data_IF_227747214614
#
_entry.id   IF_227747214614
#
_cell.length_a   1.000
_cell.length_b   1.000
_cell.length_c   1.000
_cell.angle_alpha   90.00
_cell.angle_beta   90.00
_cell.angle_gamma   90.00
#
_symmetry.space_group_name_H-M   'P 1'
#
loop_
_entity.id
_entity.type
_entity.pdbx_description
1 polymer ?
#
# COMPACT_ATOMS: atom_id res chain seq x y z
N UNK A 1 -1.80 30.04 48.20
CA UNK A 1 -2.69 28.91 48.99
C UNK A 1 -3.81 29.18 48.77
N UNK A 2 -4.42 27.71 49.03
CA UNK A 2 -5.99 27.30 49.03
C UNK A 2 -5.71 26.22 47.34
N UNK A 3 -6.85 25.40 47.80
CA UNK A 3 -6.69 24.15 49.06
C UNK A 3 -7.54 22.74 48.30
N UNK A 4 -7.03 21.70 48.26
CA UNK A 4 -7.59 20.51 48.03
C UNK A 4 -9.63 20.66 47.86
N UNK A 5 -10.24 19.78 47.15
CA UNK A 5 -11.71 19.29 47.56
C UNK A 5 -12.30 18.66 46.25
N UNK A 6 -12.74 17.16 46.10
CA UNK A 6 -12.59 15.94 45.73
C UNK A 6 -13.78 16.08 44.98
N UNK A 7 -14.02 15.06 43.70
CA UNK A 7 -14.70 14.83 42.74
C UNK A 7 -15.47 13.86 43.18
N UNK A 8 -16.83 13.74 43.49
CA UNK A 8 -18.29 12.66 43.77
C UNK A 8 -18.39 11.80 43.02
N UNK A 9 -17.95 10.40 43.05
CA UNK A 9 -18.98 9.36 41.95
C UNK A 9 -20.53 9.65 42.59
N UNK A 10 -21.55 9.39 41.39
CA UNK A 10 -23.24 8.70 42.10
C UNK A 10 -23.10 7.85 40.83
N UNK A 11 -23.27 6.43 42.32
CA UNK A 11 -24.03 5.02 41.27
C UNK A 11 -25.92 5.07 41.28
N UNK A 12 -26.51 5.24 40.65
CA UNK A 12 -27.69 4.50 40.91
C UNK A 12 -28.05 3.06 40.07
N UNK A 13 -28.49 2.37 41.33
CA UNK A 13 -29.12 1.33 40.62
C UNK A 13 -30.30 0.87 40.85
N UNK A 14 -31.26 0.92 39.72
CA UNK A 14 -32.35 0.01 39.55
C UNK A 14 -32.73 -1.49 38.89
N UNK A 15 -33.21 -2.24 39.43
CA UNK A 15 -34.08 -3.14 38.52
C UNK A 15 -35.11 -3.71 38.87
N UNK A 16 -35.81 -5.02 38.73
CA UNK A 16 -35.99 -5.43 37.77
C UNK A 16 -37.22 -5.79 37.03
N UNK A 17 -37.16 -7.21 35.86
CA UNK A 17 -38.09 -8.02 35.70
C UNK A 17 -39.93 -8.05 34.92
N UNK A 18 -39.73 -9.60 34.38
CA UNK A 18 -40.80 -9.75 33.57
C UNK A 18 -41.00 -9.65 32.04
N UNK A 19 -40.75 -10.64 31.72
CA UNK A 19 -41.28 -11.94 31.18
C UNK A 19 -42.56 -11.89 29.85
N UNK A 20 -41.90 -12.39 28.82
CA UNK A 20 -43.76 -12.84 28.28
C UNK A 20 -42.95 -13.66 27.09
N UNK A 21 -43.82 -15.18 27.12
CA UNK A 21 -43.61 -16.14 26.14
C UNK A 21 -44.71 -15.71 24.57
N UNK A 22 -44.62 -16.44 23.48
CA UNK A 22 -45.68 -16.75 22.47
C UNK A 22 -45.32 -16.11 20.77
N UNK A 23 -45.16 -16.44 19.96
CA UNK A 23 -45.35 -18.01 19.08
C UNK A 23 -45.73 -17.44 17.98
N UNK A 24 -45.78 -18.47 16.91
CA UNK A 24 -46.09 -18.70 15.77
C UNK A 24 -45.20 -18.78 14.96
N UNK A 25 -45.33 -20.68 14.23
CA UNK A 25 -46.18 -20.62 13.14
C UNK A 25 -45.96 -20.16 11.81
N UNK A 26 -45.28 -21.19 10.58
CA UNK A 26 -46.37 -21.27 9.59
C UNK A 26 -45.36 -20.77 8.20
N UNK A 27 -45.05 -20.97 7.28
CA UNK A 27 -44.74 -21.40 5.84
C UNK A 27 -43.51 -20.64 5.13
N UNK A 28 -42.79 -20.95 3.98
CA UNK A 28 -42.23 -21.72 2.74
C UNK A 28 -41.46 -21.13 2.08
N UNK A 29 -40.92 -21.56 1.09
CA UNK A 29 -39.48 -21.69 0.56
C UNK A 29 -39.12 -20.95 -0.39
N UNK A 30 -38.57 -19.66 -0.82
CA UNK A 30 -38.13 -19.38 -2.01
C UNK A 30 -37.99 -18.14 -2.80
N UNK A 31 -37.45 -16.71 -1.98
CA UNK A 31 -37.02 -15.69 -3.05
C UNK A 31 -35.74 -15.00 -2.92
N UNK A 32 -34.92 -14.37 -3.63
CA UNK A 32 -33.93 -13.90 -3.57
C UNK A 32 -33.54 -12.48 -2.84
N UNK A 33 -32.11 -12.50 -2.94
CA UNK A 33 -31.55 -11.20 -3.07
C UNK A 33 -31.89 -9.34 -2.02
N UNK A 34 -30.64 -9.04 -1.26
CA UNK A 34 -29.76 -8.05 -0.91
C UNK A 34 -30.51 -7.36 0.35
N UNK A 35 -30.18 -6.63 1.14
CA UNK A 35 -28.87 -6.04 1.17
C UNK A 35 -28.29 -5.69 3.10
N UNK A 36 -27.58 -5.61 3.51
CA UNK A 36 -26.79 -5.25 4.96
C UNK A 36 -27.68 -3.66 5.72
N UNK A 37 -27.25 -3.78 6.72
CA UNK A 37 -25.85 -3.58 7.70
C UNK A 37 -26.43 -4.33 9.08
N UNK A 38 -25.63 -4.64 9.81
CA UNK A 38 -25.03 -4.47 11.33
C UNK A 38 -26.14 -5.44 12.66
N UNK A 39 -24.62 -6.23 12.92
CA UNK A 39 -24.53 -6.69 14.85
C UNK A 39 -25.14 -8.17 14.76
N UNK A 40 -23.63 -8.59 15.64
CA UNK A 40 -23.82 -9.68 16.22
C UNK A 40 -24.06 -11.16 15.73
N UNK A 41 -22.53 -11.96 15.99
CA UNK A 41 -22.68 -13.31 16.02
C UNK A 41 -22.15 -14.14 15.37
N UNK A 42 -20.79 -14.60 15.40
CA UNK A 42 -20.19 -15.64 15.04
C UNK A 42 -20.16 -16.26 13.46
N UNK A 43 -19.59 -16.15 12.72
CA UNK A 43 -18.95 -16.26 11.38
C UNK A 43 -18.61 -18.08 11.92
N UNK A 44 -18.92 -19.14 10.82
CA UNK A 44 -18.16 -20.47 10.79
C UNK A 44 -17.69 -20.78 9.54
N UNK A 45 -16.34 -20.59 9.65
CA UNK A 45 -14.98 -20.96 8.58
C UNK A 45 -15.08 -22.65 8.14
N UNK A 46 -15.56 -22.68 7.19
CA UNK A 46 -15.18 -24.10 5.91
C UNK A 46 -14.26 -23.83 5.44
N UNK A 47 -13.07 -24.61 5.28
CA UNK A 47 -11.82 -24.07 4.14
C UNK A 47 -11.71 -25.27 3.30
N UNK A 48 -12.35 -25.17 2.46
CA UNK A 48 -12.59 -25.87 0.98
C UNK A 48 -11.22 -25.64 0.77
N UNK A 49 -10.64 -26.26 -0.31
CA UNK A 49 -9.29 -25.69 -0.91
C UNK A 49 -9.05 -25.79 -2.09
N UNK A 50 -8.24 -24.46 -2.78
CA UNK A 50 -8.20 -24.23 -3.89
C UNK A 50 -7.56 -25.45 -4.91
N UNK A 51 -8.43 -25.49 -6.16
CA UNK A 51 -7.42 -26.57 -7.32
C UNK A 51 -6.68 -26.07 -8.24
N UNK A 52 -5.66 -26.06 -8.85
CA UNK A 52 -4.94 -25.83 -9.77
C UNK A 52 -4.79 -26.78 -10.93
N UNK A 53 -5.19 -26.76 -12.39
CA UNK A 53 -4.98 -27.88 -13.07
C UNK A 53 -2.78 -27.92 -13.20
N UNK A 54 -2.99 -28.82 -13.86
CA UNK A 54 -1.40 -29.44 -14.69
C UNK A 54 -2.00 -30.09 -15.90
N UNK A 55 -0.63 -29.31 -16.55
CA UNK A 55 -0.84 -29.64 -18.22
C UNK A 55 -0.82 -31.05 -18.93
N UNK A 56 -0.97 -31.45 -19.91
CA UNK A 56 -1.10 -32.54 -20.87
C UNK A 56 0.91 -32.67 -21.31
N UNK A 57 1.39 -33.47 -21.79
CA UNK A 57 1.04 -35.10 -22.76
C UNK A 57 2.15 -35.59 -22.73
N UNK A 58 2.33 -36.86 -24.36
CA UNK A 58 2.00 -38.21 -23.13
C UNK A 58 3.27 -39.17 -23.67
N UNK A 59 4.06 -40.51 -23.58
CA UNK A 59 4.26 -41.07 -24.43
C UNK A 59 3.78 -42.62 -23.89
N UNK A 60 3.75 -43.70 -25.36
CA UNK A 60 3.10 -44.85 -24.80
C UNK A 60 4.71 -45.52 -24.78
N UNK A 61 4.09 -47.15 -24.11
CA UNK A 61 4.12 -47.83 -24.43
C UNK A 61 3.85 -49.45 -23.94
N UNK A 62 3.52 -50.44 -24.75
CA UNK A 62 2.34 -51.87 -24.82
C UNK A 62 3.45 -52.85 -24.49
N UNK A 63 3.05 -54.05 -23.31
CA UNK A 63 3.70 -55.32 -22.95
C UNK A 63 3.17 -56.01 -21.59
N UNK A 64 2.81 -57.16 -22.31
CA UNK A 64 1.71 -58.66 -21.41
C UNK A 64 2.58 -59.12 -20.57
N UNK A 65 1.63 -59.61 -19.29
CA UNK A 65 2.04 -59.94 -18.01
C UNK A 65 2.41 -61.45 -17.55
N UNK A 66 3.15 -61.69 -16.22
CA UNK A 66 3.48 -62.44 -15.97
C UNK A 66 3.36 -63.07 -14.27
N UNK A 67 2.39 -64.24 -14.44
CA UNK A 67 1.76 -64.91 -13.16
C UNK A 67 2.78 -64.81 -11.79
N UNK A 68 2.05 -64.58 -10.43
CA UNK A 68 2.41 -65.38 -9.27
C UNK A 68 1.52 -65.26 -8.47
N UNK A 69 1.37 -66.17 -7.21
CA UNK A 69 0.20 -66.62 -6.96
C UNK A 69 -0.80 -66.73 -6.15
N UNK A 70 -1.79 -66.57 -5.96
CA UNK A 70 -3.00 -66.79 -4.62
C UNK A 70 -2.44 -67.32 -3.68
N UNK A 71 -2.58 -67.77 -3.08
CA UNK A 71 -3.01 -68.71 -1.43
C UNK A 71 -4.00 -68.29 -0.74
N UNK A 72 -4.88 -69.21 -0.69
CA UNK A 72 -6.05 -69.44 0.10
C UNK A 72 -5.72 -70.04 1.54
N UNK A 73 -6.07 -69.15 2.16
CA UNK A 73 -6.74 -69.68 3.64
C UNK A 73 -7.70 -69.55 4.11
N UNK A 74 -8.61 -70.62 4.76
CA UNK A 74 -9.85 -71.39 5.14
C UNK A 74 -9.91 -70.70 6.48
N UNK A 75 -11.01 -70.15 7.08
CA UNK A 75 -11.14 -69.90 8.66
C UNK A 75 -11.11 -70.93 9.68
N UNK A 76 -10.82 -70.64 10.78
CA UNK A 76 -11.01 -71.38 11.97
C UNK A 76 -11.80 -71.32 12.56
N UNK A 77 -12.80 -72.59 13.11
CA UNK A 77 -13.90 -72.82 14.39
C UNK A 77 -13.51 -71.83 15.37
N UNK A 78 -14.34 -71.26 15.84
CA UNK A 78 -14.47 -71.00 17.28
C UNK A 78 -15.23 -71.98 18.21
N UNK A 79 -14.82 -72.15 18.87
CA UNK A 79 -15.15 -72.90 20.53
C UNK A 79 -14.01 -72.14 21.68
N UNK A 80 -15.29 -72.34 22.66
CA UNK A 80 -15.25 -71.23 23.29
C UNK A 80 -14.22 -71.35 24.97
N UNK A 81 -13.14 -71.09 25.71
CA UNK A 81 -12.40 -70.93 26.87
C UNK A 81 -11.80 -69.76 27.40
N UNK A 82 -12.01 -69.20 28.90
CA UNK A 82 -11.29 -68.60 29.54
C UNK A 82 -10.98 -67.34 29.46
N UNK A 83 -11.37 -67.22 30.84
CA UNK A 83 -11.39 -65.72 30.96
C UNK A 83 -10.06 -64.76 31.86
N UNK A 84 -8.94 -65.25 31.00
CA UNK A 84 -7.51 -64.88 31.77
C UNK A 84 -7.19 -63.86 30.88
N UNK A 85 -7.53 -63.88 29.84
CA UNK A 85 -7.61 -62.29 28.64
C UNK A 85 -8.17 -60.92 29.07
N UNK A 86 -8.90 -61.00 29.61
CA UNK A 86 -9.64 -59.90 30.19
C UNK A 86 -8.67 -59.18 31.38
N UNK A 87 -7.75 -59.47 32.03
CA UNK A 87 -7.05 -59.71 33.15
C UNK A 87 -5.64 -58.92 32.28
N UNK A 88 -5.36 -59.88 31.30
CA UNK A 88 -4.21 -59.08 30.61
C UNK A 88 -4.50 -57.37 30.07
N UNK A 89 -5.61 -57.34 29.56
CA UNK A 89 -6.32 -56.50 28.31
C UNK A 89 -6.39 -55.53 29.81
N UNK A 90 -6.91 -55.38 30.78
CA UNK A 90 -7.28 -54.39 31.27
C UNK A 90 -5.66 -54.09 32.15
N UNK A 91 -4.77 -54.75 32.71
CA UNK A 91 -3.26 -54.41 32.74
C UNK A 91 -2.43 -53.98 31.29
N UNK A 92 -2.86 -54.35 30.82
CA UNK A 92 -1.86 -53.39 29.52
C UNK A 92 -3.03 -52.25 28.81
N UNK A 93 -4.14 -51.59 29.00
CA UNK A 93 -4.30 -50.62 29.48
C UNK A 93 -4.28 -49.76 30.61
N UNK A 94 -3.63 -50.33 31.50
CA UNK A 94 -2.85 -49.23 32.40
C UNK A 94 -1.26 -48.80 32.22
N UNK A 95 -0.97 -49.36 31.49
CA UNK A 95 0.78 -49.22 30.89
C UNK A 95 0.69 -48.37 29.26
N UNK A 96 -0.46 -47.96 28.82
CA UNK A 96 -0.52 -46.81 27.93
C UNK A 96 -1.02 -45.85 28.44
N UNK A 97 0.01 -45.49 30.09
CA UNK A 97 -0.43 -43.74 30.12
C UNK A 97 0.18 -42.74 28.81
N UNK A 98 -0.28 -42.56 28.17
CA UNK A 98 -0.19 -41.81 26.87
C UNK A 98 0.96 -40.91 27.12
N UNK A 99 2.22 -40.87 26.88
CA UNK A 99 2.87 -39.45 27.23
C UNK A 99 2.58 -38.72 25.87
N UNK A 100 1.70 -37.77 26.15
CA UNK A 100 1.21 -36.87 24.68
C UNK A 100 2.85 -36.39 24.20
N UNK A 101 3.03 -36.90 23.79
CA UNK A 101 4.06 -36.43 22.55
C UNK A 101 3.55 -34.50 22.43
N UNK A 102 4.48 -33.62 23.63
CA UNK A 102 4.01 -32.42 23.33
C UNK A 102 4.42 -31.75 21.59
N UNK A 103 2.87 -31.30 21.32
CA UNK A 103 2.72 -30.51 20.16
C UNK A 103 4.16 -29.78 20.34
N UNK A 104 4.67 -29.76 19.35
CA UNK A 104 5.63 -28.31 19.17
C UNK A 104 4.96 -27.37 18.55
N UNK A 105 4.39 -26.38 19.41
CA UNK A 105 4.18 -25.36 19.15
C UNK A 105 5.09 -24.38 19.18
N UNK A 106 5.91 -24.06 17.81
CA UNK A 106 6.71 -23.08 17.54
C UNK A 106 6.70 -21.72 18.57
N UNK A 107 8.17 -21.18 18.24
CA UNK A 107 8.07 -20.11 18.86
C UNK A 107 6.85 -18.62 18.64
N UNK A 108 6.51 -18.21 19.90
CA UNK A 108 5.75 -16.93 19.58
C UNK A 108 6.64 -16.19 18.82
N UNK A 109 6.05 -15.47 17.74
CA UNK A 109 6.45 -13.98 17.10
C UNK A 109 5.66 -12.99 17.96
N UNK A 110 6.89 -12.29 18.77
CA UNK A 110 6.12 -10.65 19.09
C UNK A 110 6.69 -9.61 17.99
N UNK A 111 6.28 -8.65 18.18
CA UNK A 111 6.18 -7.30 17.64
C UNK A 111 6.42 -6.04 18.71
N UNK A 112 7.10 -5.19 18.58
CA UNK A 112 7.55 -4.27 19.96
C UNK A 112 8.26 -3.28 19.19
N UNK A 113 7.83 -2.01 19.46
CA UNK A 113 8.58 -0.72 19.09
C UNK A 113 9.92 -0.42 19.65
N UNK A 114 11.42 -0.15 18.82
CA UNK A 114 12.76 -0.05 19.42
C UNK A 114 12.14 0.99 20.33
N UNK A 115 12.73 0.71 21.75
CA UNK A 115 13.33 1.35 23.01
C UNK A 115 11.69 0.89 23.71
N UNK A 116 10.79 0.21 23.39
CA UNK A 116 9.29 0.15 23.88
C UNK A 116 9.44 -0.98 24.87
N UNK A 117 8.15 -1.24 25.33
CA UNK A 117 8.40 -2.58 26.22
C UNK A 117 7.61 -3.75 25.76
N UNK A 118 7.74 -4.90 25.85
CA UNK A 118 6.68 -5.81 25.90
C UNK A 118 6.31 -6.70 27.23
N UNK A 119 5.36 -7.43 27.18
CA UNK A 119 4.23 -8.01 28.65
C UNK A 119 4.53 -9.32 28.04
N UNK A 120 5.45 -10.32 28.84
CA UNK A 120 5.39 -11.77 28.11
C UNK A 120 4.47 -12.62 29.22
N UNK A 121 3.72 -13.33 28.99
CA UNK A 121 2.57 -14.49 29.51
C UNK A 121 3.53 -16.08 29.62
N UNK A 122 4.44 -16.18 30.68
CA UNK A 122 5.23 -17.37 30.86
C UNK A 122 4.14 -18.22 31.47
N UNK A 123 3.54 -19.37 30.40
CA UNK A 123 2.43 -20.55 31.31
C UNK A 123 2.87 -21.50 30.98
N UNK A 124 2.98 -22.18 32.10
CA UNK A 124 3.32 -23.67 32.10
C UNK A 124 2.72 -24.83 31.15
N UNK A 125 3.01 -26.23 31.17
CA UNK A 125 2.23 -26.58 30.70
C UNK A 125 1.60 -27.69 32.20
N UNK A 126 1.80 -27.36 33.28
CA UNK A 126 1.37 -28.13 34.46
C UNK A 126 1.07 -27.40 35.32
N UNK A 127 -0.01 -28.00 36.20
CA UNK A 127 -0.92 -27.04 37.37
C UNK A 127 -0.05 -26.39 38.51
N UNK A 128 1.17 -27.11 38.94
CA UNK A 128 2.19 -26.69 39.63
C UNK A 128 3.42 -26.58 39.29
N UNK A 129 4.08 -25.65 38.36
CA UNK A 129 5.43 -25.61 37.77
C UNK A 129 6.69 -25.57 38.96
N UNK A 130 7.44 -25.91 39.30
CA UNK A 130 8.91 -25.27 39.94
C UNK A 130 9.70 -24.60 39.15
N UNK A 131 10.02 -23.22 39.85
CA UNK A 131 11.10 -22.63 38.91
C UNK A 131 10.56 -22.06 37.64
N UNK A 132 9.46 -21.02 37.77
CA UNK A 132 9.01 -21.24 36.81
C UNK A 132 9.60 -19.04 36.67
N UNK A 133 10.50 -19.22 35.39
CA UNK A 133 11.04 -18.04 35.26
C UNK A 133 11.43 -17.82 33.28
N UNK A 134 10.89 -16.49 33.49
CA UNK A 134 12.05 -15.97 32.11
C UNK A 134 13.39 -15.10 32.42
N UNK A 135 13.69 -16.10 31.35
CA UNK A 135 15.21 -15.79 31.03
C UNK A 135 15.85 -14.92 30.14
N UNK A 136 16.37 -14.16 30.57
CA UNK A 136 16.73 -12.91 29.42
C UNK A 136 17.64 -11.98 29.91
N UNK A 137 19.20 -11.43 29.28
CA UNK A 137 19.86 -10.65 29.48
C UNK A 137 19.23 -9.05 30.02
N UNK A 138 17.69 -9.21 28.64
CA UNK A 138 17.09 -7.75 29.33
C UNK A 138 17.00 -7.62 31.00
N UNK A 139 16.53 -6.17 30.96
CA UNK A 139 15.63 -5.64 32.27
C UNK A 139 14.49 -5.71 32.37
N UNK A 140 14.16 -6.72 33.17
CA UNK A 140 12.37 -6.74 33.48
C UNK A 140 11.77 -7.00 34.58
N UNK A 141 10.34 -6.65 34.89
CA UNK A 141 10.13 -6.76 36.15
C UNK A 141 8.95 -8.11 36.11
N UNK A 142 8.44 -8.38 37.28
CA UNK A 142 7.42 -9.09 37.38
C UNK A 142 5.94 -8.31 37.68
N UNK A 143 4.84 -8.83 37.10
CA UNK A 143 3.81 -8.11 36.64
C UNK A 143 2.60 -8.75 38.30
N UNK A 144 2.70 -10.13 37.89
CA UNK A 144 1.11 -10.69 38.08
C UNK A 144 2.50 -12.49 38.44
N UNK A 145 1.93 -12.66 39.16
CA UNK A 145 2.39 -14.36 39.41
C UNK A 145 1.19 -15.08 39.89
N UNK A 146 0.94 -16.08 39.18
CA UNK A 146 -0.22 -17.52 39.85
C UNK A 146 0.16 -18.45 39.14
N UNK A 147 0.02 -19.61 39.88
CA UNK A 147 0.24 -21.33 40.20
C UNK A 147 1.25 -21.47 38.85
N UNK A 148 0.10 -21.33 37.42
CA UNK A 148 0.93 -21.53 36.36
C UNK A 148 1.30 -21.11 35.50
N UNK A 149 1.23 -19.97 35.72
CA UNK A 149 1.90 -18.72 35.11
C UNK A 149 2.27 -17.44 35.60
N UNK A 150 3.45 -16.69 35.02
CA UNK A 150 3.90 -15.32 35.11
C UNK A 150 3.78 -14.56 34.33
N UNK A 151 3.53 -13.15 34.37
CA UNK A 151 3.42 -11.92 33.42
C UNK A 151 4.87 -11.04 34.16
N UNK A 152 5.46 -10.93 32.28
CA UNK A 152 6.80 -10.44 32.81
C UNK A 152 6.78 -8.58 32.02
N UNK A 153 7.40 -7.74 32.44
CA UNK A 153 7.55 -6.94 31.34
C UNK A 153 8.75 -6.51 30.97
N UNK A 154 9.30 -6.57 29.80
CA UNK A 154 10.53 -6.37 29.51
C UNK A 154 10.79 -5.08 28.73
N UNK A 155 11.58 -4.38 29.37
CA UNK A 155 11.50 -2.70 28.61
C UNK A 155 13.04 -2.64 28.15
N UNK A 156 12.72 -1.56 27.43
CA UNK A 156 14.30 -1.01 26.52
C UNK A 156 14.79 -2.11 25.68
N UNK A 157 13.91 -2.89 24.92
CA UNK A 157 14.40 -3.75 23.89
C UNK A 157 14.83 -2.56 22.34
N UNK A 158 15.71 -3.09 22.54
CA UNK A 158 16.42 -2.33 21.01
C UNK A 158 17.28 -2.62 19.84
N UNK A 159 16.95 -4.17 19.63
CA UNK A 159 17.05 -5.25 18.91
C UNK A 159 16.19 -6.31 18.82
N UNK A 160 16.36 -7.24 17.45
CA UNK A 160 15.83 -8.54 17.84
C UNK A 160 16.05 -9.33 19.22
N UNK A 161 15.74 -9.88 19.75
CA UNK A 161 15.88 -10.89 20.98
C UNK A 161 14.85 -12.32 20.79
N UNK A 162 15.73 -13.41 21.33
CA UNK A 162 14.61 -14.47 22.26
C UNK A 162 14.88 -14.32 23.55
N UNK A 163 13.58 -14.61 24.23
CA UNK A 163 13.06 -14.62 24.77
C UNK A 163 13.14 -16.17 25.26
N UNK A 164 13.37 -16.92 26.92
CA UNK A 164 12.85 -17.90 27.39
C UNK A 164 12.26 -18.33 28.04
N UNK A 165 11.24 -19.07 28.76
CA UNK A 165 10.36 -19.01 29.36
C UNK A 165 11.32 -20.41 30.36
N UNK A 166 10.99 -20.61 31.21
CA UNK A 166 11.87 -22.09 31.74
C UNK A 166 11.19 -22.57 32.94
N UNK A 167 10.65 -23.63 32.58
CA UNK A 167 10.08 -24.38 34.53
C UNK A 167 10.19 -25.49 34.37
N UNK A 168 10.13 -26.35 35.51
CA UNK A 168 10.09 -27.28 35.73
C UNK A 168 9.10 -28.61 35.94
N UNK A 169 8.16 -29.45 35.69
CA UNK A 169 6.97 -30.12 35.58
C UNK A 169 7.42 -31.84 36.09
N UNK A 170 6.78 -32.00 37.12
CA UNK A 170 7.40 -33.64 37.63
C UNK A 170 8.66 -33.74 37.28
N UNK A 171 9.54 -32.95 37.68
CA UNK A 171 11.15 -32.74 37.89
C UNK A 171 11.79 -33.07 36.16
N UNK A 172 10.90 -32.57 35.23
CA UNK A 172 10.98 -32.63 33.80
C UNK A 172 11.31 -30.76 33.51
N UNK A 173 12.65 -30.72 33.23
CA UNK A 173 12.82 -28.97 32.61
C UNK A 173 11.97 -28.59 31.20
N UNK A 174 11.26 -27.70 31.02
CA UNK A 174 10.91 -27.40 29.81
C UNK A 174 11.21 -25.97 29.89
N UNK A 175 10.99 -25.88 28.17
CA UNK A 175 11.17 -24.20 28.03
C UNK A 175 9.97 -23.75 26.59
N UNK A 176 9.92 -22.86 26.61
CA UNK A 176 8.99 -22.10 25.84
C UNK A 176 9.53 -20.74 25.22
N UNK A 177 9.94 -21.03 24.23
CA UNK A 177 10.59 -19.46 23.06
C UNK A 177 9.76 -18.77 22.59
N UNK A 178 10.15 -17.41 23.08
CA UNK A 178 9.64 -16.11 22.12
C UNK A 178 10.45 -15.21 21.76
N UNK A 179 10.38 -15.07 20.33
CA UNK A 179 11.13 -14.26 19.40
C UNK A 179 10.61 -13.34 19.15
N UNK A 180 11.07 -12.21 19.94
CA UNK A 180 10.61 -10.75 19.74
C UNK A 180 11.58 -10.06 18.39
N UNK A 181 10.83 -9.16 17.51
CA UNK A 181 11.41 -8.44 16.39
C UNK A 181 10.86 -7.19 16.66
N UNK A 182 11.86 -6.40 16.48
CA UNK A 182 11.97 -4.96 16.95
C UNK A 182 11.73 -4.11 15.73
N UNK A 183 10.81 -3.29 15.66
CA UNK A 183 10.60 -2.29 14.52
C UNK A 183 10.67 -0.49 14.93
N UNK A 184 11.05 -0.51 13.80
CA UNK A 184 11.32 1.27 13.85
C UNK A 184 10.32 1.92 13.42
N UNK A 185 9.62 2.27 13.83
CA UNK A 185 8.04 3.12 13.45
C UNK A 185 8.45 4.45 12.80
N UNK A 186 7.71 4.98 11.46
CA UNK A 186 7.97 6.20 11.06
C UNK A 186 8.21 7.23 12.27
N UNK A 187 8.96 7.79 12.68
CA UNK A 187 8.76 9.12 13.68
C UNK A 187 8.40 10.47 12.84
N UNK A 188 8.68 10.82 11.54
CA UNK A 188 8.54 11.81 10.98
C UNK A 188 8.83 11.46 9.31
N UNK A 189 7.81 12.87 8.63
CA UNK A 189 7.92 12.36 7.36
C UNK A 189 8.54 13.50 6.46
N UNK A 190 9.55 13.64 5.76
CA UNK A 190 10.01 15.10 5.56
C UNK A 190 9.56 15.11 3.83
N UNK A 191 9.02 16.66 3.32
CA UNK A 191 9.01 16.76 2.17
C UNK A 191 9.55 17.77 2.37
N UNK A 192 10.30 17.90 0.39
CA UNK A 192 11.12 18.43 -0.05
C UNK A 192 10.62 18.90 -1.37
N UNK A 193 10.34 20.16 -1.98
CA UNK A 193 10.08 20.75 -3.65
C UNK A 193 11.28 21.23 -3.69
N UNK A 194 11.74 20.60 -5.00
CA UNK A 194 13.52 21.47 -5.65
C UNK A 194 13.25 22.86 -5.78
N UNK A 195 12.13 23.58 -5.51
CA UNK A 195 11.96 24.34 -6.10
C UNK A 195 10.92 25.17 -5.09
N UNK A 196 11.12 26.23 -4.68
CA UNK A 196 9.52 26.74 -3.68
C UNK A 196 8.66 27.65 -4.63
N UNK A 197 9.19 28.09 -5.91
CA UNK A 197 9.16 28.78 -6.92
C UNK A 197 9.39 28.52 -8.72
N UNK A 198 8.00 27.98 -9.32
CA UNK A 198 8.50 27.39 -10.79
C UNK A 198 7.55 27.86 -11.52
N UNK A 199 8.18 28.31 -13.03
CA UNK A 199 7.07 28.95 -13.86
C UNK A 199 6.34 27.36 -14.33
N UNK A 200 5.02 28.62 -15.38
CA UNK A 200 4.50 26.80 -15.51
C UNK A 200 4.97 26.39 -16.78
N UNK A 201 5.09 25.39 -16.92
CA UNK A 201 5.42 23.99 -17.79
C UNK A 201 6.61 24.09 -17.42
N UNK A 202 7.46 24.50 -16.03
CA UNK A 202 8.57 23.58 -16.09
C UNK A 202 8.60 22.61 -15.07
N UNK A 203 9.19 21.72 -15.50
CA UNK A 203 9.82 20.37 -14.66
C UNK A 203 10.28 20.62 -13.30
N UNK A 204 9.90 19.83 -12.16
CA UNK A 204 10.43 20.16 -10.61
C UNK A 204 10.16 18.85 -9.87
N UNK A 205 10.95 18.58 -9.05
CA UNK A 205 11.13 17.34 -8.43
C UNK A 205 10.38 17.28 -6.97
N UNK A 206 9.77 16.49 -6.52
CA UNK A 206 8.93 16.42 -5.43
C UNK A 206 9.66 14.63 -4.35
N UNK A 207 10.35 15.65 -3.06
CA UNK A 207 10.73 14.76 -2.34
C UNK A 207 10.03 14.01 -1.26
N UNK A 208 9.64 13.00 -0.64
CA UNK A 208 9.06 12.59 0.24
C UNK A 208 10.68 11.24 0.87
N UNK A 209 10.44 11.89 2.10
CA UNK A 209 11.87 11.29 3.07
C UNK A 209 11.34 10.60 4.48
N UNK A 210 11.65 9.23 5.07
CA UNK A 210 10.93 8.67 5.86
C UNK A 210 12.19 8.44 6.22
N UNK A 211 12.93 9.11 7.48
CA UNK A 211 14.44 8.76 8.19
C UNK A 211 14.25 7.22 9.10
N UNK A 212 15.41 6.64 8.86
CA UNK A 212 15.29 5.51 10.23
C UNK A 212 14.06 4.37 10.56
N UNK A 213 13.48 4.19 9.31
CA UNK A 213 12.42 3.31 9.49
C UNK A 213 12.86 1.90 8.70
N UNK A 214 12.45 1.09 9.99
CA UNK A 214 12.55 -0.43 9.34
C UNK A 214 11.60 -1.45 10.45
N UNK A 215 10.69 -2.71 9.29
CA UNK A 215 11.35 -3.08 8.02
C UNK A 215 10.75 -2.05 7.02
N UNK A 216 11.12 -2.17 6.07
CA UNK A 216 10.84 -1.56 4.74
C UNK A 216 8.98 -2.05 4.36
N UNK A 217 9.65 -3.63 4.20
CA UNK A 217 8.38 -4.57 4.12
C UNK A 217 7.55 -4.01 5.10
N UNK A 218 6.44 -3.46 3.92
CA UNK A 218 5.44 -3.00 4.76
C UNK A 218 4.80 -1.44 4.76
N UNK A 219 6.05 -0.47 4.22
CA UNK A 219 5.59 0.48 4.43
C UNK A 219 5.36 1.38 2.91
N UNK A 220 4.15 2.48 3.27
CA UNK A 220 3.71 2.90 1.56
C UNK A 220 4.05 4.13 1.91
N UNK A 221 4.88 4.68 1.18
CA UNK A 221 4.71 6.45 0.82
C UNK A 221 3.61 7.05 -0.42
N UNK A 222 2.99 7.65 0.30
CA UNK A 222 1.75 7.93 -1.05
C UNK A 222 2.15 9.93 -0.65
N UNK A 223 2.20 10.48 -2.39
CA UNK A 223 2.37 11.74 -2.42
C UNK A 223 1.18 11.67 -2.79
N UNK A 224 0.89 13.62 -2.57
CA UNK A 224 -0.54 14.12 -1.90
C UNK A 224 -0.40 15.35 -2.52
N UNK A 225 -1.43 16.08 -3.45
CA UNK A 225 -1.73 17.90 -3.98
C UNK A 225 -2.83 17.38 -3.98
N UNK A 226 -3.34 18.23 -2.50
CA UNK A 226 -4.55 18.85 -1.84
C UNK A 226 -4.94 17.63 -1.54
N UNK A 227 -6.08 16.70 -2.47
CA UNK A 227 -6.52 15.33 -2.53
C UNK A 227 -6.51 14.20 -3.55
N UNK A 228 -5.66 14.78 -4.26
CA UNK A 228 -5.26 14.11 -5.42
C UNK A 228 -3.92 13.11 -4.76
N UNK A 229 -3.93 11.90 -5.42
CA UNK A 229 -2.58 11.39 -5.29
C UNK A 229 -1.73 11.24 -6.42
N UNK A 230 -0.53 11.74 -6.36
CA UNK A 230 0.12 11.92 -7.47
C UNK A 230 0.81 10.92 -7.69
N UNK A 231 1.01 10.08 -6.40
CA UNK A 231 2.68 9.10 -6.38
C UNK A 231 1.99 8.03 -5.33
N UNK A 232 2.13 6.66 -5.62
CA UNK A 232 2.36 6.01 -4.30
C UNK A 232 3.47 4.85 -4.46
N UNK A 233 4.33 4.68 -3.35
CA UNK A 233 5.11 3.82 -3.54
C UNK A 233 4.79 3.05 -2.41
N UNK A 234 5.25 1.89 -2.31
CA UNK A 234 5.52 0.40 -1.36
C UNK A 234 6.41 0.09 -1.53
N UNK A 235 7.23 -0.37 0.23
CA UNK A 235 8.44 -0.47 -0.09
C UNK A 235 8.13 -2.51 -0.38
N UNK A 236 9.50 -2.73 -0.72
CA UNK A 236 9.33 -4.29 -1.01
C UNK A 236 11.05 -4.24 -0.51
N UNK A 237 11.20 -5.23 0.61
CA UNK A 237 12.70 -5.61 1.11
C UNK A 237 12.83 -5.62 2.88
N UNK A 238 13.41 -7.15 3.45
CA UNK A 238 14.05 -6.87 4.64
C UNK A 238 15.35 -6.21 4.64
N UNK A 239 15.19 -5.09 4.64
CA UNK A 239 16.39 -4.54 5.63
C UNK A 239 16.71 -4.65 6.79
N UNK A 240 17.44 -5.15 7.38
CA UNK A 240 17.55 -5.97 8.87
C UNK A 240 18.31 -4.19 9.74
N UNK A 241 18.37 -2.87 9.42
CA UNK A 241 18.19 -2.04 9.90
C UNK A 241 17.52 -1.24 9.47
N UNK A 242 17.42 0.39 10.07
CA UNK A 242 16.90 1.29 10.45
C UNK A 242 17.38 2.11 9.04
N UNK A 243 16.93 2.34 7.98
CA UNK A 243 16.84 2.91 6.38
C UNK A 243 16.19 3.90 6.56
N UNK A 244 16.14 5.05 5.59
CA UNK A 244 16.02 6.42 4.93
C UNK A 244 15.33 5.84 3.66
N UNK A 245 14.12 5.41 4.06
CA UNK A 245 12.67 5.23 2.34
C UNK A 245 12.41 6.73 2.03
N UNK A 246 12.73 6.81 0.55
CA UNK A 246 13.19 7.98 -0.28
C UNK A 246 12.26 7.66 -1.70
N UNK A 247 11.47 8.65 -1.81
CA UNK A 247 9.93 8.72 -2.92
C UNK A 247 10.59 9.81 -3.47
N UNK A 248 10.63 9.69 -4.83
CA UNK A 248 10.83 11.37 -5.76
C UNK A 248 9.65 11.07 -6.91
N UNK A 249 8.82 12.25 -7.24
CA UNK A 249 8.20 12.38 -8.27
C UNK A 249 8.78 13.49 -8.73
N UNK A 250 8.75 13.66 -10.33
CA UNK A 250 8.69 14.76 -11.39
C UNK A 250 7.83 14.54 -11.89
N UNK A 251 7.56 16.11 -11.78
CA UNK A 251 5.77 16.57 -12.64
C UNK A 251 6.28 18.43 -13.11
N UNK A 252 5.31 18.56 -13.82
CA UNK A 252 5.42 19.73 -14.70
C UNK A 252 4.20 20.83 -13.69
N UNK A 253 5.14 21.98 -13.14
CA UNK A 253 4.08 22.79 -13.08
C UNK A 253 2.77 23.17 -13.50
N UNK A 254 1.52 23.56 -13.07
CA UNK A 254 0.35 23.82 -13.74
C UNK A 254 0.39 24.70 -13.02
N UNK A 255 -0.94 26.03 -13.79
CA UNK A 255 -1.37 27.02 -12.61
C UNK A 255 -2.04 26.55 -10.92
N UNK A 256 -2.49 25.48 -11.43
CA UNK A 256 -3.47 24.78 -10.56
C UNK A 256 -2.73 24.44 -9.53
N UNK A 257 -1.18 23.94 -9.56
CA UNK A 257 -0.63 23.28 -8.10
C UNK A 257 -0.01 24.62 -7.42
N UNK A 258 -0.45 26.01 -7.52
CA UNK A 258 -0.26 27.19 -6.44
C UNK A 258 -1.35 27.28 -5.53
N UNK A 259 -2.42 26.20 -6.27
CA UNK A 259 -3.53 26.71 -5.20
C UNK A 259 -3.70 25.69 -3.82
N UNK A 260 -2.91 24.30 -4.28
CA UNK A 260 -3.34 23.42 -3.45
C UNK A 260 -1.62 22.55 -2.23
N UNK A 261 -1.69 22.36 -1.28
CA UNK A 261 -0.77 21.84 -0.89
C UNK A 261 -0.20 20.52 -0.94
N UNK A 262 1.13 20.26 -1.18
CA UNK A 262 1.83 19.23 -1.26
C UNK A 262 2.08 18.53 0.12
N UNK A 263 2.00 17.37 0.25
CA UNK A 263 1.83 16.37 1.81
C UNK A 263 2.38 15.16 1.07
N UNK A 264 3.16 14.57 2.00
CA UNK A 264 3.61 13.00 2.30
C UNK A 264 2.81 12.67 3.07
N UNK A 265 2.46 11.28 2.98
CA UNK A 265 1.81 10.31 3.68
C UNK A 265 2.91 8.80 4.01
N UNK A 266 3.11 8.37 5.04
CA UNK A 266 3.46 7.42 5.26
C UNK A 266 3.01 6.53 6.40
N UNK A 267 2.68 5.33 6.06
CA UNK A 267 1.69 4.12 6.27
C UNK A 267 2.60 3.07 6.41
N UNK A 268 2.97 2.46 7.55
CA UNK A 268 3.66 1.25 8.33
C UNK A 268 2.67 0.40 8.28
N UNK A 269 2.09 -1.12 7.86
CA UNK A 269 1.71 -2.11 8.35
C UNK A 269 2.30 -3.04 8.64
N UNK A 270 2.05 -3.64 10.03
CA UNK A 270 3.00 -4.43 10.94
C UNK A 270 2.21 -5.70 10.86
N UNK A 271 0.44 -5.68 10.41
CA UNK A 271 -0.74 -6.79 10.72
C UNK A 271 -0.69 -7.79 10.68
N UNK A 272 0.57 -8.22 9.71
CA UNK A 272 1.29 -9.64 9.45
C UNK A 272 1.87 -10.82 9.91
N UNK A 273 2.54 -9.60 11.31
CA UNK A 273 3.74 -9.76 12.44
C UNK A 273 2.86 -9.19 13.53
N UNK A 274 1.59 -9.64 13.97
CA UNK A 274 1.20 -8.77 15.05
C UNK A 274 1.13 -7.43 15.72
N UNK A 275 1.77 -6.84 15.05
CA UNK A 275 1.87 -5.78 15.25
C UNK A 275 0.26 -5.09 14.60
N UNK A 276 1.07 -3.63 15.00
CA UNK A 276 -0.32 -2.64 14.20
C UNK A 276 -0.28 -1.18 13.17
N UNK A 277 -0.60 -0.60 12.85
CA UNK A 277 -0.39 0.13 11.64
C UNK A 277 -0.22 1.29 12.20
N UNK A 278 0.48 1.93 11.74
CA UNK A 278 1.19 3.64 11.68
C UNK A 278 1.35 4.24 11.03
N UNK A 279 0.48 5.60 10.85
CA UNK A 279 0.43 6.21 10.04
C UNK A 279 1.32 8.35 10.60
N UNK A 280 1.83 8.87 9.70
CA UNK A 280 2.70 9.95 9.83
C UNK A 280 2.70 10.67 7.81
N UNK A 281 1.85 11.87 8.65
CA UNK A 281 2.69 12.82 7.62
C UNK A 281 3.25 14.12 7.59
N UNK A 282 3.74 14.53 6.54
CA UNK A 282 4.60 15.79 6.32
C UNK A 282 4.09 16.91 6.63
N UNK A 283 4.51 17.98 7.35
CA UNK A 283 4.26 19.34 6.98
C UNK A 283 3.89 19.72 5.33
N UNK A 284 2.46 19.91 5.17
CA UNK A 284 2.34 20.72 4.01
C UNK A 284 2.95 21.72 3.58
N UNK A 285 3.31 21.24 2.06
CA UNK A 285 4.31 22.61 1.32
C UNK A 285 3.59 23.11 0.06
N UNK A 286 3.67 24.58 0.07
CA UNK A 286 2.74 25.21 -1.24
C UNK A 286 4.29 25.91 -2.07
N UNK A 287 4.08 25.59 -3.89
CA UNK A 287 5.01 25.69 -4.43
C UNK A 287 4.22 27.40 -5.05
N UNK A 288 4.80 28.24 -5.07
CA UNK A 288 4.80 29.64 -6.23
C UNK A 288 4.53 29.13 -7.77
N UNK A 289 4.02 29.28 -8.13
CA UNK A 289 3.54 28.86 -9.66
C UNK A 289 3.50 30.40 -10.33
N UNK A 290 4.31 30.67 -10.98
CA UNK A 290 5.06 32.08 -11.46
C UNK A 290 4.26 32.21 -12.77
N UNK A 291 3.56 32.84 -13.82
CA UNK A 291 3.76 32.91 -14.93
C UNK A 291 4.79 33.25 -16.16
N UNK A 292 4.79 32.44 -16.97
CA UNK A 292 6.07 32.72 -17.70
C UNK A 292 5.75 33.75 -18.59
N UNK A 293 7.12 34.53 -18.18
CA UNK A 293 7.35 36.43 -18.77
C UNK A 293 6.83 36.38 -20.06
N UNK A 294 5.86 36.91 -20.65
CA UNK A 294 5.93 36.95 -22.24
C UNK A 294 6.96 37.44 -23.03
N UNK A 295 7.75 36.88 -23.45
CA UNK A 295 9.22 37.37 -24.24
C UNK A 295 8.83 38.56 -25.10
N UNK A 296 8.85 39.86 -24.43
CA UNK A 296 8.20 41.19 -25.42
C UNK A 296 9.37 41.01 -26.52
N UNK A 297 10.72 40.48 -26.50
CA UNK A 297 11.41 40.47 -27.69
C UNK A 297 11.09 39.79 -28.84
N UNK A 298 10.47 38.45 -28.74
CA UNK A 298 9.45 38.21 -29.98
C UNK A 298 8.40 38.80 -30.08
N UNK A 299 7.57 39.60 -29.27
CA UNK A 299 6.33 40.35 -29.97
C UNK A 299 6.79 41.59 -30.39
N UNK A 300 7.87 42.07 -29.90
CA UNK A 300 8.36 43.76 -30.61
C UNK A 300 8.94 43.22 -31.98
N UNK A 301 9.56 42.20 -32.53
CA UNK A 301 10.57 41.64 -33.24
C UNK A 301 9.48 41.15 -34.75
N UNK A 302 8.00 40.53 -33.93
CA UNK A 302 6.93 40.48 -34.77
C UNK A 302 6.39 41.63 -35.67
N UNK A 303 6.56 42.88 -34.81
CA UNK A 303 5.47 44.01 -34.87
C UNK A 303 6.61 44.61 -35.94
N UNK A 304 8.01 44.37 -35.60
CA UNK A 304 8.75 45.70 -36.39
C UNK A 304 9.00 44.90 -37.89
N UNK A 305 9.19 43.46 -37.83
CA UNK A 305 8.94 42.60 -39.03
C UNK A 305 7.66 43.48 -39.93
N UNK A 306 6.35 42.77 -39.30
CA UNK A 306 5.21 43.23 -39.99
C UNK A 306 4.96 45.14 -40.41
N UNK A 307 5.46 45.82 -39.98
CA UNK A 307 5.61 47.28 -39.98
C UNK A 307 6.56 47.44 -41.12
N UNK A 308 7.68 46.41 -41.18
CA UNK A 308 8.39 46.65 -42.74
C UNK A 308 8.43 46.10 -43.50
N UNK A 309 6.95 45.22 -43.38
CA UNK A 309 6.85 44.69 -44.40
C UNK A 309 5.43 45.49 -45.02
N UNK A 310 4.12 45.51 -44.47
CA UNK A 310 3.80 47.32 -44.58
C UNK A 310 4.29 48.30 -45.47
N UNK A 311 5.60 48.70 -45.28
CA UNK A 311 6.56 49.83 -45.44
C UNK A 311 6.67 49.17 -47.43
N UNK A 312 7.15 48.32 -47.16
CA UNK A 312 7.72 47.71 -48.48
C UNK A 312 6.55 47.56 -49.37
N UNK A 313 5.22 47.13 -48.84
CA UNK A 313 4.24 46.75 -49.75
C UNK A 313 4.04 48.02 -50.52
N UNK A 314 3.90 49.29 -49.39
CA UNK A 314 3.57 51.05 -49.87
C UNK A 314 3.97 51.25 -50.93
N UNK A 315 5.71 50.89 -50.63
CA UNK A 315 6.66 51.64 -51.88
C UNK A 315 6.27 50.89 -52.74
N UNK A 316 5.99 49.70 -53.31
CA UNK A 316 5.83 48.73 -53.75
C UNK A 316 4.35 49.35 -54.64
N UNK A 317 2.97 49.96 -54.06
CA UNK A 317 2.07 50.27 -54.69
C UNK A 317 2.11 51.37 -55.07
N UNK A 318 3.09 52.52 -54.87
CA UNK A 318 3.29 53.82 -55.01
C UNK A 318 3.94 53.45 -56.55
N UNK A 319 5.11 52.52 -56.30
CA UNK A 319 6.12 52.17 -57.70
C UNK A 319 4.82 51.94 -58.94
N UNK A 320 4.13 50.80 -58.95
CA UNK A 320 2.78 50.59 -59.90
C UNK A 320 2.10 51.77 -59.74
N UNK A 321 1.90 52.12 -58.81
CA UNK A 321 0.62 53.29 -59.36
C UNK A 321 1.42 54.19 -59.93
N UNK A 322 2.66 54.47 -59.71
CA UNK A 322 3.22 55.61 -60.68
C UNK A 322 3.72 55.54 -62.42
N UNK A 323 3.74 54.00 -62.08
CA UNK A 323 4.68 53.25 -64.04
C UNK A 323 3.19 53.22 -64.52
N UNK A 324 1.51 53.01 -63.97
CA UNK A 324 0.39 52.77 -64.35
C UNK A 324 -0.03 54.17 -64.76
N UNK A 325 0.12 54.84 -63.52
CA UNK A 325 0.05 56.55 -63.87
C UNK A 325 1.04 56.95 -65.18
N UNK A 326 1.91 56.89 -65.29
CA UNK A 326 2.88 56.82 -66.83
C UNK A 326 2.57 56.16 -67.73
N UNK A 327 2.18 54.99 -67.67
CA UNK A 327 1.13 54.68 -69.05
C UNK A 327 0.03 54.97 -69.61
N UNK A 328 -0.74 55.69 -68.49
CA UNK A 328 -2.01 56.82 -68.60
C UNK A 328 -1.59 57.94 -69.33
N UNK A 329 -0.90 57.92 -69.55
CA UNK A 329 -0.20 59.64 -69.88
C UNK A 329 0.68 59.24 -71.30
N UNK A 330 0.96 58.33 -71.45
CA UNK A 330 1.53 57.91 -72.94
C UNK A 330 1.07 57.15 -73.53
N UNK A 331 -0.54 56.50 -73.50
CA UNK A 331 -1.28 56.49 -74.38
C UNK A 331 -2.16 57.27 -75.20
N UNK A 332 -2.13 57.23 -76.51
CA UNK A 332 -2.34 57.97 -77.94
C UNK A 332 -2.54 59.66 -78.13
N UNK A 333 -1.07 59.60 -78.47
CA UNK A 333 -1.32 60.63 -80.15
C UNK A 333 -1.24 59.98 -81.20
N UNK A 334 -2.35 60.12 -82.05
CA UNK A 334 -2.55 59.48 -83.57
C UNK A 334 -1.60 60.33 -84.17
N UNK A 335 -0.43 60.56 -84.38
CA UNK A 335 0.74 61.00 -85.20
C UNK A 335 0.28 60.14 -86.29
N UNK A 336 0.56 58.73 -86.29
CA UNK A 336 0.41 58.07 -87.63
C UNK A 336 -0.55 57.88 -88.40
N UNK A 337 -2.06 58.41 -87.89
CA UNK A 337 -2.92 58.31 -88.35
C UNK A 337 -3.35 59.73 -89.75
N UNK A 338 -2.76 60.81 -88.75
CA UNK A 338 -2.49 62.57 -89.93
C UNK A 338 -1.35 62.26 -90.70
N UNK A 339 -0.29 61.41 -90.56
CA UNK A 339 0.66 61.23 -91.62
C UNK A 339 0.14 60.55 -93.09
N UNK A 340 -0.82 59.26 -92.58
CA UNK A 340 -1.52 58.50 -93.98
C UNK A 340 -2.47 59.71 -94.57
N UNK A 341 -3.01 60.87 -94.17
CA UNK A 341 -3.89 61.77 -95.33
C UNK A 341 -3.20 62.52 -95.42
N UNK A 342 -2.38 63.02 -95.37
CA UNK A 342 -0.86 64.38 -96.11
C UNK A 342 -0.41 63.30 -97.50
N UNK A 343 -0.16 62.37 -96.86
CA UNK A 343 0.07 61.55 -98.08
C UNK A 343 -0.47 61.27 -99.69
N UNK A 344 -1.80 61.31 -99.05
CA UNK A 344 -2.81 61.39 -100.06
C UNK A 344 -3.28 62.43 -100.95
N UNK A 345 -3.05 63.68 -100.01
CA UNK A 345 -3.14 64.62 -100.76
C UNK A 345 -2.19 64.98 -101.91
N UNK A 346 -0.95 64.80 -102.26
CA UNK A 346 -0.17 65.22 -102.87
C UNK A 346 -0.07 64.49 -104.45
N UNK A 347 -0.61 63.45 -104.40
CA UNK A 347 -1.24 62.85 -105.80
C UNK A 347 -2.34 63.07 -106.33
N UNK A 348 -2.27 64.29 -106.91
CA UNK A 348 -3.42 64.75 -107.86
C UNK A 348 -2.84 66.67 -107.99
N UNK A 349 -2.21 67.27 -108.94
CA UNK A 349 -2.17 66.51 -110.83
C UNK A 349 -1.43 67.46 -111.16
N UNK A 350 -0.75 67.28 -112.59
CA UNK A 350 -0.15 67.79 -113.14
C UNK A 350 -0.46 69.26 -113.71
N UNK A 351 0.74 69.86 -114.47
CA UNK A 351 1.10 70.74 -115.99
C UNK A 351 0.99 72.12 -115.72
#
# INVERSE_FOLDING_TARGET
MIQQGPLKLLFSFLGPKDSFRLGCKGLKPGSEIRSSPGNSGCWKLDLSHPVYPSQHHPFADTGSPQLFPVSLRTPPKMSPFGGWGMLAAFLAMLCCRGSGEKVFEGPEHLMVGSGEFQVINCTASCTDPKKLVLETHLNKTLLESQAQWKLFQVYNISKDEQLLCSFTCAGKQETKVFNITVFYPPKQVLLTLSHTSVAVGTLFTIECRVPAVAPLEGLTVTLIRGTEILHNQTFVGTAPFPHDAVVTHNTTAHREDGLHNFSCEAWMDLRSRGGGLVHRVSDPQRLEVKEPEPNYQMVIMAIVIVLLLLFVTFVFLCFVFSEKWRRGRTGHYPVQAAWNRLRRSHRAQPL
#
